data_IF_737314505248
#
_entry.id   IF_737314505248
#
_cell.length_a   1.000
_cell.length_b   1.000
_cell.length_c   1.000
_cell.angle_alpha   90.00
_cell.angle_beta   90.00
_cell.angle_gamma   90.00
#
_symmetry.space_group_name_H-M   'P 1'
#
loop_
_entity.id
_entity.type
_entity.pdbx_description
1 polymer ?
#
# COMPACT_ATOMS: atom_id res chain seq x y z
N UNK A 1 13.77 -12.68 -9.43
CA UNK A 1 13.39 -11.55 -8.46
C UNK A 1 11.87 -11.35 -8.59
N UNK A 2 11.37 -10.57 -7.35
CA UNK A 2 9.97 -10.26 -7.24
C UNK A 2 9.88 -9.28 -7.71
N UNK A 3 9.21 -8.13 -8.70
CA UNK A 3 8.82 -6.98 -9.04
C UNK A 3 7.61 -6.54 -9.17
N UNK A 4 7.48 -5.63 -8.27
CA UNK A 4 5.77 -5.18 -8.04
C UNK A 4 5.68 -3.72 -9.20
N UNK A 5 4.28 -3.91 -9.91
CA UNK A 5 4.06 -3.03 -11.01
C UNK A 5 3.33 -1.98 -10.29
N UNK A 6 3.81 -0.79 -10.05
CA UNK A 6 3.28 -0.16 -9.46
C UNK A 6 1.58 0.13 -9.88
N UNK A 7 1.43 0.67 -11.12
CA UNK A 7 0.20 0.56 -11.64
C UNK A 7 -0.89 -0.13 -11.33
N UNK A 8 -0.25 -1.79 -11.40
CA UNK A 8 -1.30 -2.98 -11.11
C UNK A 8 -1.51 -3.03 -9.59
N UNK A 9 -0.93 -2.16 -8.41
CA UNK A 9 -0.96 -2.39 -7.16
C UNK A 9 -2.07 -1.49 -6.52
N UNK A 10 -1.66 -0.37 -7.47
CA UNK A 10 -2.70 1.03 -7.14
C UNK A 10 -4.16 0.43 -7.89
N UNK A 11 -4.20 0.07 -8.76
CA UNK A 11 -5.88 -0.64 -9.01
C UNK A 11 -6.37 -1.56 -8.33
N UNK A 12 -5.41 -2.23 -7.64
CA UNK A 12 -5.82 -3.35 -6.92
C UNK A 12 -5.92 -2.82 -5.24
N UNK A 13 -5.38 -1.42 -4.93
CA UNK A 13 -5.85 -1.18 -3.78
C UNK A 13 -7.62 -0.75 -3.93
N UNK A 14 -8.08 -0.48 -2.51
CA UNK A 14 -9.18 -0.05 -2.47
C UNK A 14 -9.29 1.06 -1.76
N UNK A 15 -10.15 2.05 -2.23
CA UNK A 15 -10.58 2.86 -0.88
C UNK A 15 -10.58 2.49 0.52
N UNK A 16 -11.20 1.50 0.86
CA UNK A 16 -11.21 0.87 2.22
C UNK A 16 -9.67 0.52 2.53
N UNK A 17 -8.54 -0.27 1.70
CA UNK A 17 -7.75 -0.44 2.03
C UNK A 17 -6.83 1.04 2.52
N UNK A 18 -7.03 2.18 1.46
CA UNK A 18 -6.30 3.29 2.18
C UNK A 18 -6.58 3.72 3.47
N UNK A 19 -8.27 3.74 3.78
CA UNK A 19 -8.36 4.09 5.05
C UNK A 19 -8.42 3.69 6.18
N UNK A 20 -7.63 1.76 5.66
CA UNK A 20 -6.99 1.10 6.74
C UNK A 20 -5.89 1.49 7.13
N UNK A 21 -5.02 1.86 6.50
CA UNK A 21 -3.23 2.40 6.14
C UNK A 21 -3.81 3.25 6.88
N UNK A 22 -4.35 4.24 6.93
CA UNK A 22 -4.57 5.80 7.82
C UNK A 22 -4.91 5.75 9.29
N UNK A 23 -5.54 4.76 9.61
CA UNK A 23 -6.14 3.90 10.90
C UNK A 23 -4.46 3.58 11.44
N UNK A 24 -3.88 2.85 10.81
CA UNK A 24 -2.78 2.00 11.23
C UNK A 24 -1.68 2.74 11.50
N UNK A 25 -1.66 3.72 10.63
CA UNK A 25 -0.34 4.94 10.60
C UNK A 25 -1.02 6.37 12.05
N UNK A 26 -1.89 5.77 12.53
CA UNK A 26 -2.43 6.84 13.23
C UNK A 26 -3.03 8.42 13.04
N UNK A 27 -3.28 8.42 11.91
CA UNK A 27 -4.14 9.86 11.24
C UNK A 27 -5.57 9.72 11.39
N UNK A 28 -5.81 8.52 12.22
CA UNK A 28 -7.44 8.99 12.83
C UNK A 28 -8.58 9.47 11.32
N UNK A 29 -9.03 8.68 10.24
CA UNK A 29 -9.61 9.41 9.34
C UNK A 29 -10.47 8.93 9.52
N UNK A 30 -11.43 10.16 8.88
CA UNK A 30 -12.98 10.04 8.96
C UNK A 30 -13.14 10.43 7.16
N UNK A 31 -14.64 9.59 7.63
CA UNK A 31 -15.19 9.72 5.80
C UNK A 31 -15.88 11.13 5.61
N UNK A 32 -15.74 11.93 4.24
CA UNK A 32 -16.68 13.30 3.90
C UNK A 32 -17.12 12.41 2.47
N UNK A 33 -17.53 13.47 2.51
CA UNK A 33 -18.48 13.56 0.81
C UNK A 33 -17.49 13.25 -0.54
N UNK A 34 -16.03 13.57 -0.51
CA UNK A 34 -15.15 13.23 -1.63
C UNK A 34 -14.48 12.02 -1.06
N UNK A 35 -14.59 11.39 0.42
CA UNK A 35 -13.31 10.64 0.95
C UNK A 35 -12.72 10.55 2.08
N UNK A 36 -11.63 10.87 2.43
CA UNK A 36 -11.71 10.85 3.56
C UNK A 36 -10.61 12.36 4.31
N UNK A 37 -10.40 12.39 5.71
CA UNK A 37 -9.79 13.98 6.19
C UNK A 37 -9.27 12.92 7.69
N UNK A 38 -7.65 13.28 7.31
CA UNK A 38 -6.93 12.94 8.17
C UNK A 38 -5.93 13.55 8.80
N UNK A 39 -5.27 13.09 10.32
CA UNK A 39 -4.29 14.14 10.68
C UNK A 39 -3.52 14.08 9.65
N UNK A 40 -2.19 15.21 9.54
CA UNK A 40 -0.81 14.96 8.59
C UNK A 40 0.16 14.29 8.67
N UNK A 41 -0.22 13.18 8.95
CA UNK A 41 0.93 12.07 9.48
C UNK A 41 1.99 12.03 8.16
N UNK A 42 1.75 12.95 6.91
CA UNK A 42 3.25 13.30 5.72
C UNK A 42 4.10 13.94 6.51
N UNK A 43 3.59 14.79 7.39
CA UNK A 43 5.02 15.01 8.15
C UNK A 43 5.01 15.67 9.56
N UNK A 44 4.31 14.89 10.17
CA UNK A 44 4.33 14.70 11.30
C UNK A 44 3.99 13.60 11.83
N UNK A 45 4.39 13.11 13.46
CA UNK A 45 4.14 11.98 14.00
C UNK A 45 2.51 11.85 14.45
N UNK A 46 2.65 10.75 14.59
CA UNK A 46 1.00 9.58 15.12
C UNK A 46 0.56 10.73 16.55
N UNK A 47 -0.44 11.87 16.55
CA UNK A 47 -1.11 12.29 17.38
C UNK A 47 -0.65 14.01 17.64
N UNK A 48 0.12 14.22 16.82
CA UNK A 48 0.23 15.70 16.43
C UNK A 48 -0.26 16.01 15.11
N UNK A 49 -0.14 17.08 14.78
CA UNK A 49 -0.48 18.17 13.91
C UNK A 49 -2.10 18.42 13.81
N UNK A 50 -2.43 18.88 12.13
CA UNK A 50 -4.42 18.85 12.18
C UNK A 50 -4.52 17.92 11.13
N UNK A 51 -6.18 18.45 11.07
CA UNK A 51 -6.80 17.51 10.61
C UNK A 51 -7.05 18.06 8.75
N UNK A 52 -5.63 18.11 7.82
CA UNK A 52 -5.67 19.18 6.85
C UNK A 52 -4.91 17.82 5.58
N UNK A 53 -5.13 16.68 6.12
CA UNK A 53 -4.33 15.56 5.17
C UNK A 53 -5.66 14.67 4.50
N UNK A 54 -6.13 15.23 3.15
CA UNK A 54 -7.44 15.16 2.35
C UNK A 54 -7.30 13.80 1.36
N UNK A 55 -7.96 12.74 1.34
CA UNK A 55 -7.40 11.49 0.12
C UNK A 55 -9.03 11.86 -0.39
N UNK A 56 -8.49 11.79 -1.91
CA UNK A 56 -9.78 12.41 -2.95
C UNK A 56 -10.02 10.92 -3.61
N UNK A 57 -11.68 10.27 -3.26
CA UNK A 57 -11.98 8.89 -3.91
C UNK A 57 -11.43 8.93 -5.37
N UNK A 58 -12.27 9.82 -5.97
CA UNK A 58 -12.31 9.78 -7.74
C UNK A 58 -10.77 9.79 -8.06
N UNK A 59 -9.95 10.43 -7.33
CA UNK A 59 -8.34 10.44 -8.21
C UNK A 59 -7.64 9.35 -7.70
N UNK A 60 -7.98 8.84 -6.17
CA UNK A 60 -6.86 8.22 -5.58
C UNK A 60 -5.41 9.14 -4.95
N UNK A 61 -5.62 10.39 -5.10
CA UNK A 61 -4.67 11.17 -4.35
C UNK A 61 -5.06 11.85 -3.37
N UNK A 62 -3.82 12.18 -2.65
CA UNK A 62 -3.62 12.97 -0.90
C UNK A 62 -3.16 14.78 -1.73
N UNK A 63 -4.15 15.41 -1.01
CA UNK A 63 -3.67 16.95 -0.36
C UNK A 63 -3.36 17.02 0.67
N UNK A 64 -1.90 17.69 1.08
CA UNK A 64 -1.86 18.44 2.40
C UNK A 64 -2.07 19.47 2.38
N UNK A 65 -3.05 20.50 3.28
CA UNK A 65 -3.65 21.78 2.92
C UNK A 65 -2.07 22.63 4.23
N UNK A 66 -1.14 21.84 4.48
CA UNK A 66 -0.71 22.63 5.40
C UNK A 66 1.20 22.23 4.89
N UNK A 67 2.16 22.60 6.17
CA UNK A 67 3.06 21.85 5.76
C UNK A 67 3.67 21.55 4.22
N UNK A 68 3.15 20.04 3.53
CA UNK A 68 3.54 19.66 2.47
C UNK A 68 3.06 20.59 0.89
N UNK A 69 1.90 21.09 1.02
CA UNK A 69 0.63 22.09 0.26
C UNK A 69 1.13 21.41 -1.37
N UNK A 70 0.66 19.97 -1.22
CA UNK A 70 1.36 19.27 -2.77
C UNK A 70 0.18 18.32 -2.49
N UNK A 71 0.21 17.54 -4.21
CA UNK A 71 -0.54 16.47 -4.33
C UNK A 71 0.23 15.57 -4.12
N UNK A 72 -0.40 13.64 -3.79
CA UNK A 72 0.94 12.85 -3.53
C UNK A 72 -0.04 11.79 -3.63
N UNK A 73 0.31 10.54 -3.92
CA UNK A 73 -0.27 9.43 -3.91
C UNK A 73 -0.14 8.43 -2.45
N UNK A 74 -0.56 7.56 -2.42
CA UNK A 74 -0.09 6.43 -1.03
C UNK A 74 1.14 6.00 -1.14
N UNK A 75 1.77 5.77 -2.06
CA UNK A 75 3.24 5.32 -2.13
C UNK A 75 3.91 6.37 -1.57
N UNK A 76 3.66 7.65 -2.30
CA UNK A 76 4.32 8.95 -1.65
C UNK A 76 3.86 9.00 -0.38
N UNK A 77 2.65 8.58 0.49
CA UNK A 77 2.61 9.06 1.67
C UNK A 77 3.09 7.92 2.22
N UNK A 78 3.05 6.78 1.75
CA UNK A 78 3.85 5.19 2.45
C UNK A 78 5.36 5.99 2.96
N UNK A 79 6.56 6.15 2.10
CA UNK A 79 7.44 6.53 2.05
C UNK A 79 7.98 8.04 3.16
N UNK A 80 6.69 8.62 3.53
CA UNK A 80 7.06 10.15 4.24
C UNK A 80 6.39 9.54 5.45
N UNK A 81 5.59 8.54 5.88
CA UNK A 81 5.51 7.46 6.63
C UNK A 81 6.51 6.77 7.21
N UNK A 82 7.12 6.38 6.49
CA UNK A 82 8.31 5.65 6.69
C UNK A 82 9.50 6.21 7.40
N UNK A 83 9.45 7.97 6.56
CA UNK A 83 10.36 8.44 7.45
C UNK A 83 10.46 9.12 8.91
N UNK A 84 9.10 9.65 9.19
CA UNK A 84 8.64 9.99 10.47
C UNK A 84 8.76 8.49 11.54
N UNK A 85 7.94 7.66 11.36
CA UNK A 85 7.34 7.10 12.23
C UNK A 85 8.43 5.22 12.15
N UNK A 86 9.42 5.39 11.06
CA UNK A 86 10.21 3.67 11.14
C UNK A 86 11.50 4.71 11.37
N UNK A 87 11.51 5.82 10.60
CA UNK A 87 13.32 6.24 11.14
C UNK A 87 13.79 5.71 9.47
N UNK A 88 12.92 5.43 8.40
CA UNK A 88 13.72 4.33 7.14
C UNK A 88 13.78 5.45 5.71
N UNK A 89 14.30 5.58 5.33
CA UNK A 89 14.34 6.14 3.74
C UNK A 89 13.75 5.10 2.70
N UNK A 90 12.31 5.12 2.54
CA UNK A 90 12.26 4.59 1.31
C UNK A 90 12.37 5.19 0.23
N UNK A 91 12.49 4.35 -1.23
CA UNK A 91 12.17 5.07 -2.28
C UNK A 91 10.91 4.66 -2.52
N UNK A 92 10.58 4.64 -3.53
CA UNK A 92 9.45 4.39 -4.24
C UNK A 92 9.03 3.03 -4.49
N UNK A 93 10.13 2.32 -5.35
CA UNK A 93 10.34 0.67 -4.86
C UNK A 93 9.82 0.29 -3.35
N UNK A 94 10.23 1.04 -2.90
CA UNK A 94 10.35 0.32 -1.45
C UNK A 94 8.98 0.23 -0.93
N UNK A 95 8.22 1.78 -1.14
CA UNK A 95 6.67 1.83 -0.84
C UNK A 95 5.86 1.28 -1.71
N UNK A 96 5.76 0.35 -2.77
CA UNK A 96 5.32 -0.27 -3.62
C UNK A 96 5.40 -1.49 -3.05
N UNK A 97 6.38 -1.55 -2.65
CA UNK A 97 7.02 -3.75 -2.17
C UNK A 97 6.33 -3.42 -0.82
N UNK A 98 6.05 -2.68 -0.03
CA UNK A 98 6.01 -2.46 1.41
C UNK A 98 4.26 -2.51 1.57
N UNK A 99 3.52 -1.59 0.44
CA UNK A 99 2.22 -1.75 0.15
C UNK A 99 1.66 -3.19 -0.28
N UNK A 100 2.46 -3.23 -1.20
CA UNK A 100 1.96 -5.07 -1.70
C UNK A 100 2.09 -5.90 -0.84
N UNK A 101 3.13 -6.18 0.32
CA UNK A 101 3.53 -7.08 1.05
C UNK A 101 2.38 -6.75 2.14
N UNK A 102 2.00 -5.76 2.49
CA UNK A 102 1.10 -5.59 3.24
C UNK A 102 -0.26 -5.91 3.40
N UNK A 103 -0.81 -6.12 1.78
CA UNK A 103 -2.23 -6.26 1.48
C UNK A 103 -1.70 -7.81 0.68
N UNK A 104 -1.04 -8.51 0.57
CA UNK A 104 -0.56 -9.85 0.47
C UNK A 104 -0.96 -9.43 -1.32
N UNK A 105 -0.45 -8.58 -2.15
CA UNK A 105 -0.40 -8.41 -3.57
C UNK A 105 0.88 -9.03 -3.87
N UNK A 106 0.29 -9.72 -5.32
CA UNK A 106 1.34 -10.77 -5.88
C UNK A 106 2.61 -9.46 -6.51
N UNK A 107 3.43 -10.52 -6.98
CA UNK A 107 4.66 -9.36 -7.27
C UNK A 107 4.86 -10.10 -8.49
N UNK A 108 5.15 -9.83 -10.06
CA UNK A 108 5.73 -10.19 -11.36
C UNK A 108 7.26 -11.07 -11.29
N UNK A 109 7.40 -12.39 -11.49
CA UNK A 109 9.18 -12.59 -12.23
C UNK A 109 8.96 -12.05 -13.50
N UNK A 110 10.35 -11.25 -13.70
CA UNK A 110 10.58 -10.54 -14.67
C UNK A 110 11.30 -11.45 -15.67
N UNK A 111 11.90 -12.59 -15.23
CA UNK A 111 13.18 -13.27 -15.21
C UNK A 111 12.89 -14.92 -16.20
N UNK A 112 11.86 -15.13 -15.52
CA UNK A 112 11.40 -16.66 -15.95
C UNK A 112 10.07 -16.44 -15.75
N UNK A 113 9.28 -16.88 -16.67
CA UNK A 113 8.05 -16.58 -16.75
C UNK A 113 7.48 -18.23 -16.48
N UNK A 114 8.05 -19.35 -16.40
CA UNK A 114 7.62 -20.86 -16.33
C UNK A 114 7.61 -20.86 -14.83
N UNK A 115 8.15 -19.89 -13.83
CA UNK A 115 8.25 -20.50 -12.46
C UNK A 115 7.12 -19.48 -12.04
N UNK A 116 6.61 -19.05 -12.33
CA UNK A 116 5.28 -18.10 -11.84
C UNK A 116 4.08 -19.63 -11.73
N UNK A 117 4.52 -20.69 -12.88
CA UNK A 117 3.22 -21.59 -12.49
C UNK A 117 3.17 -22.79 -11.61
N UNK A 118 4.65 -22.55 -10.94
CA UNK A 118 5.33 -23.52 -9.82
C UNK A 118 4.37 -22.89 -8.65
N UNK A 119 4.44 -21.71 -8.50
CA UNK A 119 4.62 -21.04 -7.49
C UNK A 119 2.87 -21.10 -7.06
N UNK A 120 1.97 -20.71 -8.16
CA UNK A 120 0.18 -20.69 -8.46
C UNK A 120 -0.36 -21.82 -7.64
N UNK A 121 0.37 -22.86 -7.82
CA UNK A 121 -0.23 -24.03 -7.23
C UNK A 121 0.16 -23.99 -5.74
N UNK A 122 0.20 -23.45 -5.15
CA UNK A 122 0.16 -24.04 -4.20
C UNK A 122 -0.53 -22.62 -3.27
N UNK A 123 -0.80 -22.51 -4.00
CA UNK A 123 -1.51 -22.36 -3.39
C UNK A 123 -1.73 -22.42 -2.74
N UNK A 124 -2.15 -22.27 -2.83
CA UNK A 124 -2.74 -22.84 -2.42
C UNK A 124 -2.50 -22.53 -2.13
N UNK A 125 -3.06 -22.65 -1.73
CA UNK A 125 -3.24 -23.25 -2.39
C UNK A 125 -3.27 -23.65 -1.98
N UNK A 126 -3.18 -23.47 -1.85
CA UNK A 126 -3.29 -24.50 -1.73
C UNK A 126 -3.26 -24.89 -1.80
N UNK A 127 -3.12 -25.02 -1.59
CA UNK A 127 -2.75 -25.97 -1.95
C UNK A 127 -2.61 -26.18 -2.08
N UNK A 128 -2.41 -26.26 -1.77
CA UNK A 128 -2.58 -27.01 -2.23
C UNK A 128 -2.27 -27.53 -2.34
N UNK A 129 -1.85 -27.80 -2.18
CA UNK A 129 -2.02 -28.46 -2.76
C UNK A 129 -1.97 -29.15 -2.67
N UNK A 130 -2.00 -28.51 -2.40
CA UNK A 130 -1.82 -29.74 -2.59
C UNK A 130 -1.37 -29.90 -2.11
N UNK A 131 -1.71 -30.06 -2.51
CA UNK A 131 -1.93 -31.13 -2.72
C UNK A 131 -1.02 -31.56 -2.33
N UNK A 132 -1.15 -31.07 -3.05
CA UNK A 132 -1.03 -32.20 -3.33
C UNK A 132 -0.71 -32.33 -3.07
N UNK A 133 -1.16 -32.48 -3.22
CA UNK A 133 -1.05 -33.16 -3.85
C UNK A 133 -0.78 -33.42 -3.96
N UNK A 134 -0.53 -32.82 -4.24
CA UNK A 134 -0.25 -33.62 -4.36
C UNK A 134 0.53 -34.09 -5.20
N UNK A 135 0.51 -33.60 -5.03
CA UNK A 135 0.92 -34.14 -5.37
C UNK A 135 1.05 -34.22 -5.62
N UNK A 136 1.17 -34.10 -5.32
CA UNK A 136 1.68 -34.10 -6.08
C UNK A 136 1.52 -33.96 -6.35
N UNK A 137 1.78 -33.99 -6.35
CA UNK A 137 1.86 -33.73 -6.14
C UNK A 137 1.80 -33.46 -6.25
#
# INVERSE_FOLDING_TARGET
>A
MLVFDKAKIREALTDENVFDLLQEWGGDPSRDTFGYVSATICHNPPGEGSRKLYYYENTGLFRCYTGCDCYFDIFELTAKVAQIQWHKEFDLNDAVRWIAQRFGFSGDHRSNSYETQMLSLNSPSNTQISSSNILIS
#
